data_IF_842328783951
#
_entry.id   IF_842328783951
#
_cell.length_a   1.000
_cell.length_b   1.000
_cell.length_c   1.000
_cell.angle_alpha   90.00
_cell.angle_beta   90.00
_cell.angle_gamma   90.00
#
_symmetry.space_group_name_H-M   'P 1'
#
loop_
_entity.id
_entity.type
_entity.pdbx_description
1 polymer ?
#
# COMPACT_ATOMS: atom_id res chain seq x y z
N UNK A 1 -11.75 -44.00 20.18
CA UNK A 1 -11.08 -42.67 20.64
C UNK A 1 -10.46 -42.08 19.15
N UNK A 2 -11.07 -42.56 18.15
CA UNK A 2 -11.09 -41.68 16.80
C UNK A 2 -11.88 -39.97 16.54
N UNK A 3 -13.21 -40.43 16.96
CA UNK A 3 -14.14 -39.63 16.36
C UNK A 3 -14.20 -38.47 17.58
N UNK A 4 -13.57 -38.31 18.91
CA UNK A 4 -13.58 -37.21 19.42
C UNK A 4 -12.38 -36.25 19.02
N UNK A 5 -10.91 -36.85 18.49
CA UNK A 5 -9.88 -35.88 17.90
C UNK A 5 -10.69 -35.07 16.60
N UNK A 6 -10.96 -35.93 15.80
CA UNK A 6 -12.15 -35.20 14.99
C UNK A 6 -12.95 -34.15 14.90
N UNK A 7 -14.05 -33.84 15.71
CA UNK A 7 -14.45 -32.81 16.39
C UNK A 7 -13.76 -31.85 16.95
N UNK A 8 -12.62 -31.81 18.19
CA UNK A 8 -11.69 -31.22 18.25
C UNK A 8 -10.74 -30.08 17.21
N UNK A 9 -10.34 -31.28 16.09
CA UNK A 9 -9.97 -30.53 15.04
C UNK A 9 -10.98 -29.08 14.31
N UNK A 10 -12.07 -29.63 13.89
CA UNK A 10 -13.33 -29.54 12.95
C UNK A 10 -13.39 -27.83 14.00
N UNK A 11 -13.66 -28.06 15.25
CA UNK A 11 -13.65 -27.11 16.18
C UNK A 11 -12.44 -26.14 15.87
N UNK A 12 -11.37 -26.34 16.19
CA UNK A 12 -10.28 -25.63 16.22
C UNK A 12 -10.26 -24.90 14.69
N UNK A 13 -10.77 -25.43 13.75
CA UNK A 13 -11.07 -25.07 12.09
C UNK A 13 -11.67 -23.38 11.60
N UNK A 14 -12.88 -24.53 12.44
CA UNK A 14 -13.92 -23.11 12.48
C UNK A 14 -13.94 -21.89 13.06
N UNK A 15 -13.30 -22.27 14.55
CA UNK A 15 -12.31 -20.92 15.36
C UNK A 15 -11.76 -20.51 14.62
N UNK A 16 -10.66 -20.80 13.63
CA UNK A 16 -9.63 -19.73 13.24
C UNK A 16 -10.00 -19.50 11.93
N UNK A 17 -11.10 -20.36 10.98
CA UNK A 17 -12.00 -19.53 10.01
C UNK A 17 -12.89 -18.39 10.43
N UNK A 18 -13.98 -18.02 11.39
CA UNK A 18 -14.18 -17.79 12.05
C UNK A 18 -13.23 -15.93 12.42
N UNK A 19 -12.15 -16.34 13.54
CA UNK A 19 -11.33 -15.26 13.53
C UNK A 19 -10.45 -14.72 12.73
N UNK A 20 -10.42 -15.47 11.45
CA UNK A 20 -9.64 -14.97 10.11
C UNK A 20 -11.31 -13.74 9.53
N UNK A 21 -11.94 -14.43 9.53
CA UNK A 21 -13.31 -13.45 9.04
C UNK A 21 -13.46 -12.37 9.43
N UNK A 22 -13.82 -12.17 11.32
CA UNK A 22 -13.51 -11.39 12.03
C UNK A 22 -12.42 -10.17 11.90
N UNK A 23 -11.46 -10.77 11.81
CA UNK A 23 -10.00 -9.95 11.88
C UNK A 23 -10.31 -9.12 9.85
N UNK A 24 -10.40 -9.71 8.82
CA UNK A 24 -11.15 -9.42 7.82
C UNK A 24 -11.83 -8.31 7.61
N UNK A 25 -13.04 -8.42 8.59
CA UNK A 25 -14.40 -7.15 8.55
C UNK A 25 -13.69 -6.29 9.16
N UNK A 26 -13.13 -6.72 10.47
CA UNK A 26 -12.34 -5.34 11.50
C UNK A 26 -11.24 -4.68 10.36
N UNK A 27 -10.37 -4.97 9.71
CA UNK A 27 -9.58 -4.66 9.03
C UNK A 27 -10.35 -3.71 7.91
N UNK A 28 -11.41 -3.99 7.25
CA UNK A 28 -11.96 -3.08 6.25
C UNK A 28 -12.90 -1.54 6.84
N UNK A 29 -13.27 -1.91 8.29
CA UNK A 29 -13.48 -0.57 9.29
C UNK A 29 -13.29 0.37 9.70
N UNK A 30 -12.08 -0.90 10.05
CA UNK A 30 -11.03 0.32 11.07
C UNK A 30 -9.98 0.70 10.05
N UNK A 31 -9.37 0.97 9.41
CA UNK A 31 -7.93 1.04 8.05
C UNK A 31 -8.54 2.69 7.67
N UNK A 32 -9.70 3.12 7.04
CA UNK A 32 -9.91 4.53 7.07
C UNK A 32 -9.69 5.31 7.96
N UNK A 33 -9.38 5.91 9.41
CA UNK A 33 -10.03 6.47 10.19
C UNK A 33 -7.64 5.78 10.33
N UNK A 34 -7.12 5.25 10.27
CA UNK A 34 -5.65 5.03 11.03
C UNK A 34 -4.46 5.81 10.14
N UNK A 35 -5.01 5.84 9.39
CA UNK A 35 -3.72 5.80 7.73
C UNK A 35 -4.64 6.68 6.63
N UNK A 36 -4.63 8.26 7.16
CA UNK A 36 -5.41 9.27 6.66
C UNK A 36 -4.01 10.00 5.21
N UNK A 37 -4.82 9.14 4.08
CA UNK A 37 -3.36 9.56 3.29
C UNK A 37 -3.18 11.05 2.76
N UNK A 38 -1.76 11.29 3.63
CA UNK A 38 -1.41 12.56 3.52
C UNK A 38 -1.04 12.81 1.84
N UNK A 39 -1.77 14.08 1.64
CA UNK A 39 -1.54 14.00 0.29
C UNK A 39 -0.04 14.99 0.10
N UNK A 40 0.87 15.05 -0.98
CA UNK A 40 1.94 16.08 -1.46
C UNK A 40 1.95 17.54 -1.08
N UNK A 41 0.69 17.94 -1.41
CA UNK A 41 0.06 19.52 -0.82
C UNK A 41 -0.25 19.12 0.62
N UNK A 42 -0.48 18.76 1.33
CA UNK A 42 -1.13 17.90 2.91
C UNK A 42 0.40 18.40 3.48
N UNK A 43 1.50 17.53 3.03
CA UNK A 43 2.89 17.51 3.65
C UNK A 43 3.88 19.13 3.55
N UNK A 44 3.05 19.49 2.08
CA UNK A 44 3.58 20.80 2.11
C UNK A 44 3.52 21.94 2.85
N UNK A 45 1.71 21.85 2.58
CA UNK A 45 1.37 22.83 4.26
C UNK A 45 1.34 22.64 5.09
N UNK A 46 1.71 21.04 5.99
CA UNK A 46 2.34 20.88 6.88
C UNK A 46 3.24 21.28 7.63
N UNK A 47 4.79 21.53 6.11
CA UNK A 47 5.90 22.01 6.57
C UNK A 47 5.74 23.58 6.57
N UNK A 48 5.20 23.72 5.91
CA UNK A 48 4.71 25.90 5.58
C UNK A 48 4.33 26.30 6.91
N UNK A 49 3.81 25.21 7.60
CA UNK A 49 2.98 26.06 8.77
C UNK A 49 3.72 25.53 10.10
N UNK A 50 4.46 24.05 9.77
CA UNK A 50 5.49 24.24 11.20
C UNK A 50 6.75 25.24 10.91
N UNK A 51 7.29 25.54 10.17
CA UNK A 51 7.86 26.63 10.27
C UNK A 51 7.75 27.84 9.70
N UNK A 52 6.31 28.31 10.01
CA UNK A 52 5.38 29.50 10.19
C UNK A 52 5.92 30.11 8.59
N UNK A 53 5.92 29.67 7.84
CA UNK A 53 6.67 30.01 6.27
C UNK A 53 5.63 31.43 6.08
N UNK A 54 6.12 32.61 5.71
CA UNK A 54 5.51 33.82 5.09
C UNK A 54 5.06 33.20 3.86
N UNK A 55 3.64 34.04 2.53
CA UNK A 55 3.83 33.86 1.52
C UNK A 55 4.86 33.75 0.14
N UNK A 56 5.31 35.21 0.86
CA UNK A 56 6.85 34.48 -0.50
C UNK A 56 7.77 33.79 0.12
N UNK A 57 7.98 33.18 0.94
CA UNK A 57 8.83 32.15 1.73
C UNK A 57 8.14 30.73 0.81
N UNK A 58 6.82 30.74 1.38
CA UNK A 58 5.77 29.38 1.02
C UNK A 58 6.38 29.12 -0.78
N UNK A 59 6.09 29.90 -1.94
CA UNK A 59 6.16 30.43 -3.04
C UNK A 59 7.64 29.84 -3.37
N UNK A 60 8.55 30.40 -2.59
CA UNK A 60 10.09 29.92 -3.09
C UNK A 60 9.77 28.31 -2.51
N UNK A 61 9.92 27.75 -1.59
CA UNK A 61 9.78 26.93 -1.21
C UNK A 61 9.12 25.83 -2.18
N UNK A 62 7.78 26.27 -2.84
CA UNK A 62 7.29 25.37 -3.72
C UNK A 62 8.40 25.10 -5.19
N UNK A 63 8.26 26.21 -5.66
CA UNK A 63 9.16 26.65 -6.69
C UNK A 63 10.52 25.63 -6.69
N UNK A 64 11.06 25.96 -5.50
CA UNK A 64 12.44 24.63 -4.96
C UNK A 64 12.46 23.02 -5.34
N UNK A 65 10.88 22.93 -4.61
CA UNK A 65 10.46 21.24 -4.47
C UNK A 65 10.71 21.39 -6.00
N UNK A 66 9.18 21.48 -6.56
CA UNK A 66 9.01 21.41 -8.14
C UNK A 66 10.24 21.45 -8.60
N UNK A 67 11.56 22.18 -8.75
CA UNK A 67 12.28 21.91 -9.91
C UNK A 67 12.91 20.73 -9.06
N UNK A 68 13.51 20.70 -7.94
CA UNK A 68 13.97 19.74 -7.35
C UNK A 68 13.22 18.16 -8.05
N UNK A 69 11.86 18.28 -7.97
CA UNK A 69 10.89 16.67 -8.56
C UNK A 69 11.43 16.88 -10.09
N UNK A 70 11.46 17.89 -10.69
CA UNK A 70 11.67 17.59 -12.40
C UNK A 70 12.96 17.40 -12.62
N UNK A 71 14.16 17.76 -11.53
CA UNK A 71 15.54 17.32 -12.06
C UNK A 71 15.48 15.91 -11.56
N UNK A 72 15.18 15.01 -10.50
CA UNK A 72 15.12 13.69 -10.25
C UNK A 72 14.29 13.09 -11.46
N UNK A 73 13.13 13.56 -11.77
CA UNK A 73 11.87 13.10 -12.43
C UNK A 73 12.94 12.56 -13.89
N UNK A 74 13.92 13.66 -14.59
CA UNK A 74 14.67 13.27 -15.51
C UNK A 74 15.82 12.15 -15.64
N UNK A 75 15.81 11.53 -14.29
CA UNK A 75 16.81 10.91 -14.15
C UNK A 75 16.14 9.44 -14.23
N UNK A 76 14.71 9.19 -13.00
CA UNK A 76 14.33 8.39 -12.95
C UNK A 76 13.28 7.44 -13.98
N UNK A 77 12.68 8.72 -15.01
CA UNK A 77 11.73 8.87 -16.23
C UNK A 77 12.34 7.31 -17.12
N UNK A 78 13.46 7.84 -17.45
CA UNK A 78 13.62 7.12 -18.33
C UNK A 78 14.90 5.60 -18.41
N UNK A 79 14.41 5.47 -16.66
CA UNK A 79 15.01 4.36 -16.44
C UNK A 79 13.41 3.37 -15.79
N UNK A 80 12.37 4.25 -15.84
CA UNK A 80 11.31 3.40 -15.43
C UNK A 80 10.78 2.16 -16.19
N UNK A 81 10.91 1.74 -17.53
CA UNK A 81 10.90 0.81 -17.67
C UNK A 81 11.29 -0.84 -17.30
N UNK A 82 12.02 -0.27 -17.15
CA UNK A 82 13.49 -1.51 -16.60
C UNK A 82 13.16 -1.65 -15.64
N UNK A 83 12.97 -0.64 -14.38
CA UNK A 83 12.39 -1.02 -12.73
C UNK A 83 11.35 -1.68 -13.10
N UNK A 84 10.22 -1.33 -13.94
CA UNK A 84 9.04 -1.47 -13.86
C UNK A 84 8.78 -3.34 -14.52
N UNK A 85 10.09 -3.78 -14.96
CA UNK A 85 10.35 -5.50 -15.38
C UNK A 85 11.06 -6.03 -14.33
N UNK A 86 11.82 -5.28 -13.30
CA UNK A 86 12.58 -5.84 -12.56
C UNK A 86 11.35 -6.19 -11.47
N UNK A 87 10.39 -4.93 -11.40
CA UNK A 87 9.28 -5.53 -10.29
C UNK A 87 8.33 -6.72 -10.81
N UNK A 88 8.48 -6.34 -12.45
CA UNK A 88 6.91 -7.96 -12.79
C UNK A 88 7.89 -9.30 -12.60
N UNK A 89 8.99 -9.48 -13.02
CA UNK A 89 9.91 -10.39 -12.68
C UNK A 89 9.61 -11.22 -11.29
N UNK A 90 9.52 -10.10 -10.17
CA UNK A 90 9.70 -10.42 -8.87
C UNK A 90 8.74 -10.98 -8.43
N UNK A 91 7.56 -10.30 -9.00
CA UNK A 91 5.91 -10.65 -8.59
C UNK A 91 5.39 -11.59 -9.49
N UNK A 92 6.44 -12.13 -10.64
CA UNK A 92 5.91 -13.33 -10.92
C UNK A 92 6.73 -14.66 -10.22
N UNK A 93 8.08 -14.43 -9.92
CA UNK A 93 9.07 -15.19 -8.73
C UNK A 93 8.18 -15.46 -7.39
N UNK A 94 7.36 -14.47 -6.84
CA UNK A 94 6.67 -14.15 -5.93
C UNK A 94 5.28 -15.35 -5.77
N UNK A 95 4.54 -15.04 -6.63
CA UNK A 95 3.33 -15.54 -7.01
C UNK A 95 3.56 -17.17 -7.70
N UNK A 96 4.71 -17.62 -7.73
CA UNK A 96 5.29 -18.76 -7.90
C UNK A 96 5.24 -20.02 -6.79
N UNK A 97 5.89 -19.06 -5.50
CA UNK A 97 6.23 -20.00 -4.05
C UNK A 97 4.96 -19.48 -3.85
N UNK A 98 3.56 -19.00 -4.26
CA UNK A 98 2.95 -18.65 -3.12
C UNK A 98 1.81 -20.15 -2.88
N UNK A 99 0.53 -20.46 -1.82
CA UNK A 99 -0.65 -21.40 -2.33
C UNK A 99 -1.81 -20.42 -2.83
N UNK A 100 -2.72 -21.53 -3.24
CA UNK A 100 -3.81 -20.79 -4.05
C UNK A 100 -4.04 -19.98 -3.14
N UNK A 101 -4.31 -19.91 -1.57
CA UNK A 101 -4.78 -19.53 -1.14
C UNK A 101 -4.25 -17.69 -0.58
N UNK A 102 -3.05 -17.96 -0.57
CA UNK A 102 -2.08 -16.76 -0.69
C UNK A 102 -2.18 -15.96 -1.93
N UNK A 103 -2.23 -16.39 -3.15
CA UNK A 103 -2.34 -15.74 -4.33
C UNK A 103 -3.61 -14.94 -4.52
N UNK A 104 -4.64 -15.39 -4.31
CA UNK A 104 -5.83 -14.97 -3.54
C UNK A 104 -5.35 -13.46 -3.11
N UNK A 105 -5.07 -13.52 -1.78
CA UNK A 105 -4.51 -12.58 -1.08
C UNK A 105 -3.97 -11.77 -1.93
N UNK A 106 -2.18 -11.92 -1.82
CA UNK A 106 -1.59 -11.15 -3.12
C UNK A 106 -1.65 -10.49 -3.90
N UNK A 107 -2.73 -11.14 -5.06
CA UNK A 107 -3.48 -10.14 -6.22
C UNK A 107 -4.75 -9.03 -5.84
N UNK A 108 -5.46 -9.47 -4.35
CA UNK A 108 -5.96 -8.37 -3.77
C UNK A 108 -4.90 -7.36 -3.47
N UNK A 109 -3.94 -7.44 -3.01
CA UNK A 109 -3.00 -6.54 -2.26
C UNK A 109 -2.58 -5.65 -3.66
N UNK A 110 -2.11 -6.39 -4.73
CA UNK A 110 -1.68 -6.15 -5.76
C UNK A 110 -2.66 -5.01 -6.58
N UNK A 111 -4.01 -5.36 -6.85
CA UNK A 111 -5.17 -4.37 -7.13
C UNK A 111 -5.35 -2.98 -6.85
N UNK A 112 -5.41 -3.59 -4.92
CA UNK A 112 -5.71 -2.05 -4.10
C UNK A 112 -4.52 -1.31 -4.63
N UNK A 113 -2.94 -1.43 -4.83
CA UNK A 113 -1.86 -0.40 -4.91
C UNK A 113 -2.11 -0.27 -6.53
N UNK A 114 -2.65 -1.02 -7.50
CA UNK A 114 -3.03 -0.65 -8.81
C UNK A 114 -4.04 0.58 -8.56
N UNK A 115 -4.80 0.52 -8.37
CA UNK A 115 -5.91 1.69 -8.14
C UNK A 115 -5.72 3.04 -7.41
N UNK A 116 -4.81 2.79 -6.28
CA UNK A 116 -3.87 3.88 -5.08
C UNK A 116 -3.15 4.49 -6.56
N UNK A 117 -2.57 3.80 -7.43
CA UNK A 117 -1.60 4.55 -8.36
C UNK A 117 -2.53 5.70 -9.76
N UNK A 118 -3.81 5.34 -9.88
CA UNK A 118 -4.56 5.56 -10.90
C UNK A 118 -5.23 6.69 -10.39
N UNK A 119 -5.53 6.80 -8.91
CA UNK A 119 -6.15 8.08 -8.53
C UNK A 119 -5.48 9.05 -8.42
N UNK A 120 -3.98 9.06 -8.46
CA UNK A 120 -3.08 9.98 -8.42
C UNK A 120 -2.10 10.00 -9.71
N UNK A 121 -2.76 10.14 -11.15
CA UNK A 121 -2.71 10.59 -12.04
C UNK A 121 -3.63 11.08 -12.59
#
# INVERSE_FOLDING_TARGET
MTRTKGLALAFYLAAAVAGAALGIAADRKLRPTLIGRVTVQEMRARFANDLKLTAGQRASVDTILDARFRAESLLVDPMRPQLDSIRAVARGRISAILTPEQLRVYEQMQRNQKARTQEKK
#
